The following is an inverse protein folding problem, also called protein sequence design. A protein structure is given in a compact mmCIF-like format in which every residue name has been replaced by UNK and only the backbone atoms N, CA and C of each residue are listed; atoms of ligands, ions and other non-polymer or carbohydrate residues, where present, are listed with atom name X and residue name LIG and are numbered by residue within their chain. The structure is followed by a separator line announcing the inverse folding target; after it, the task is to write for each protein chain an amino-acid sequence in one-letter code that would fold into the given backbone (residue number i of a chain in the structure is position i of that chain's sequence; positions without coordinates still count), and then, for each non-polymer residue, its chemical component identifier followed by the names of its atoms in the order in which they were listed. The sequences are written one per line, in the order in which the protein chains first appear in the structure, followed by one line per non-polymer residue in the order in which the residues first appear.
data_IF_880067482435
#
_entry.id   IF_880067482435
#
_cell.length_a   1.000
_cell.length_b   1.000
_cell.length_c   1.000
_cell.angle_alpha   90.00
_cell.angle_beta   90.00
_cell.angle_gamma   90.00
#
_symmetry.space_group_name_H-M   'P 1'
#
loop_
_entity.id
_entity.type
_entity.pdbx_description
1 polymer ?
#
# COMPACT_ATOMS: atom_id res chain seq x y z
N UNK A 1 19.82 7.23 -38.21
CA UNK A 1 20.66 6.17 -37.06
C UNK A 1 20.54 7.47 -36.21
N UNK A 2 21.00 8.30 -35.71
CA UNK A 2 20.49 8.96 -34.91
C UNK A 2 18.77 8.91 -34.02
N UNK A 3 17.79 9.82 -35.54
CA UNK A 3 16.68 9.28 -35.57
C UNK A 3 15.98 8.44 -34.52
N UNK A 4 16.26 6.63 -35.31
CA UNK A 4 15.77 5.93 -34.95
C UNK A 4 16.40 5.69 -33.27
N UNK A 5 17.99 6.14 -33.10
CA UNK A 5 17.75 6.17 -31.52
C UNK A 5 17.14 7.25 -30.50
N UNK A 6 16.89 8.33 -31.14
CA UNK A 6 16.01 9.00 -30.47
C UNK A 6 14.65 8.57 -30.28
N UNK A 7 14.08 7.77 -31.42
CA UNK A 7 12.57 7.19 -31.33
C UNK A 7 12.90 6.16 -30.18
N UNK A 8 13.78 5.03 -30.21
CA UNK A 8 13.86 4.31 -29.38
C UNK A 8 14.32 4.49 -27.72
N UNK A 9 14.86 5.64 -27.41
CA UNK A 9 14.94 6.04 -26.42
C UNK A 9 13.55 6.76 -25.56
N UNK A 10 13.03 7.63 -26.49
CA UNK A 10 11.79 7.55 -26.42
C UNK A 10 10.80 6.92 -25.84
N UNK A 11 10.71 5.86 -26.77
CA UNK A 11 9.98 4.39 -26.14
C UNK A 11 9.87 4.20 -25.04
N UNK A 12 11.38 3.99 -24.72
CA UNK A 12 11.82 3.10 -23.43
C UNK A 12 11.24 4.08 -22.70
N UNK A 13 11.50 5.34 -22.56
CA UNK A 13 11.08 6.25 -21.67
C UNK A 13 9.43 6.38 -21.34
N UNK A 14 9.07 6.53 -22.30
CA UNK A 14 6.98 6.57 -22.08
C UNK A 14 7.15 5.31 -21.53
N UNK A 15 7.72 4.23 -22.36
CA UNK A 15 7.21 2.97 -21.17
C UNK A 15 7.62 2.87 -19.71
N UNK A 16 8.53 3.17 -19.59
CA UNK A 16 9.13 3.04 -18.04
C UNK A 16 8.26 4.52 -17.06
N UNK A 17 7.48 5.42 -17.87
CA UNK A 17 6.62 6.22 -16.97
C UNK A 17 5.42 5.73 -16.52
N UNK A 18 5.01 4.91 -18.15
CA UNK A 18 3.57 4.64 -17.86
C UNK A 18 3.61 3.54 -16.92
N UNK A 19 4.74 2.54 -17.03
CA UNK A 19 4.76 1.88 -15.39
C UNK A 19 4.69 2.13 -14.51
N UNK A 20 5.52 3.45 -14.47
CA UNK A 20 5.45 3.74 -12.97
C UNK A 20 4.17 4.90 -11.82
N UNK A 21 3.42 5.25 -13.33
CA UNK A 21 2.01 6.23 -13.49
C UNK A 21 1.16 4.74 -12.95
N UNK A 22 1.05 3.71 -13.71
CA UNK A 22 0.33 2.46 -13.35
C UNK A 22 -0.01 2.10 -11.97
N UNK A 23 1.20 2.29 -10.97
CA UNK A 23 1.73 1.85 -9.21
C UNK A 23 1.34 2.88 -8.75
N UNK A 24 1.01 4.17 -9.56
CA UNK A 24 1.23 5.31 -8.07
C UNK A 24 -0.25 6.04 -8.35
N UNK A 25 -0.14 7.07 -7.31
CA UNK A 25 -1.11 7.95 -6.98
C UNK A 25 -1.75 8.65 -8.62
N UNK A 26 -0.89 9.01 -9.56
CA UNK A 26 -1.49 9.49 -10.60
C UNK A 26 -2.06 8.51 -11.49
N UNK A 27 -1.90 7.20 -11.66
CA UNK A 27 -2.68 6.25 -12.00
C UNK A 27 -4.19 6.35 -11.43
N UNK A 28 -4.45 6.40 -10.57
CA UNK A 28 -5.73 6.38 -9.64
C UNK A 28 -6.29 7.54 -9.88
N UNK A 29 -6.12 8.63 -10.04
CA UNK A 29 -6.65 9.79 -10.75
C UNK A 29 -6.72 9.90 -12.01
N UNK A 30 -5.97 9.13 -12.77
CA UNK A 30 -6.51 8.67 -14.03
C UNK A 30 -7.68 7.42 -14.24
N UNK A 31 -7.99 7.08 -13.30
CA UNK A 31 -9.34 5.64 -13.00
C UNK A 31 -8.52 4.80 -13.59
N UNK A 32 -7.22 4.31 -14.13
CA UNK A 32 -6.59 3.29 -14.81
C UNK A 32 -7.54 1.78 -14.42
N UNK A 33 -7.92 0.89 -15.42
CA UNK A 33 -8.03 -0.27 -14.74
C UNK A 33 -7.51 -1.69 -14.14
N UNK A 34 -8.34 -2.19 -13.23
CA UNK A 34 -8.00 -3.08 -12.16
C UNK A 34 -6.73 -3.76 -12.61
N UNK A 35 -7.62 -4.73 -13.63
CA UNK A 35 -6.86 -5.57 -14.52
C UNK A 35 -5.48 -4.97 -15.17
N UNK A 36 -5.26 -3.86 -15.55
CA UNK A 36 -3.73 -3.29 -15.65
C UNK A 36 -3.20 -3.88 -14.79
N UNK A 37 -3.67 -2.98 -13.20
CA UNK A 37 -2.64 -2.47 -12.53
C UNK A 37 -1.78 -4.33 -11.86
N UNK A 38 -3.00 -5.21 -11.92
CA UNK A 38 -2.38 -6.30 -11.19
C UNK A 38 -2.22 -7.11 -12.54
N UNK A 39 -2.10 -6.88 -13.88
CA UNK A 39 -1.62 -7.44 -14.68
C UNK A 39 -0.34 -7.21 -14.54
N UNK A 40 -0.05 -5.93 -14.42
CA UNK A 40 1.58 -5.61 -14.14
C UNK A 40 2.36 -5.57 -13.08
N UNK A 41 1.75 -6.11 -11.77
CA UNK A 41 2.05 -6.05 -10.35
C UNK A 41 2.71 -7.86 -10.55
N UNK A 42 1.85 -8.56 -11.26
CA UNK A 42 2.04 -10.05 -11.53
C UNK A 42 3.61 -10.27 -12.40
N UNK A 43 3.53 -9.55 -13.02
CA UNK A 43 4.56 -9.91 -14.22
C UNK A 43 5.43 -8.68 -14.06
N UNK A 44 5.98 -7.70 -12.97
CA UNK A 44 6.55 -6.66 -12.69
C UNK A 44 8.24 -7.10 -13.16
N UNK A 45 8.33 -8.11 -12.67
CA UNK A 45 9.79 -8.65 -12.49
C UNK A 45 10.24 -8.60 -14.73
N UNK A 46 9.29 -9.01 -15.31
CA UNK A 46 9.46 -9.26 -16.84
C UNK A 46 9.53 -7.58 -17.43
N UNK A 47 8.40 -6.99 -16.66
CA UNK A 47 8.46 -5.58 -17.49
C UNK A 47 9.96 -4.59 -16.81
N UNK A 48 10.30 -5.11 -15.34
CA UNK A 48 11.92 -4.56 -15.21
C UNK A 48 13.07 -5.44 -15.56
N UNK A 49 13.17 -6.31 -16.58
CA UNK A 49 13.83 -6.63 -17.16
C UNK A 49 13.86 -7.15 -18.79
N UNK A 50 12.30 -6.53 -19.18
CA UNK A 50 12.63 -5.98 -20.04
C UNK A 50 12.95 -4.34 -20.32
N UNK A 51 12.44 -3.59 -19.28
CA UNK A 51 13.21 -2.33 -19.56
C UNK A 51 14.87 -1.74 -19.64
N UNK A 52 15.51 -2.53 -18.30
CA UNK A 52 16.75 -2.95 -18.05
C UNK A 52 17.47 -3.61 -19.73
N UNK A 53 17.02 -4.17 -20.04
CA UNK A 53 17.46 -4.80 -21.53
C UNK A 53 17.68 -3.65 -22.44
N UNK A 54 16.47 -2.93 -23.09
CA UNK A 54 16.37 -1.94 -23.32
C UNK A 54 17.21 -0.78 -23.65
N UNK A 55 17.54 -0.64 -22.17
CA UNK A 55 18.55 0.56 -21.12
C UNK A 55 19.69 0.14 -22.38
N UNK A 56 20.41 -1.44 -21.53
CA UNK A 56 21.43 -1.69 -21.93
C UNK A 56 21.60 -1.38 -23.43
N UNK A 57 20.16 -1.88 -24.37
CA UNK A 57 20.57 -1.73 -25.78
C UNK A 57 21.36 -0.41 -26.19
N UNK A 58 20.13 0.54 -25.56
CA UNK A 58 20.47 2.27 -25.44
C UNK A 58 22.23 2.42 -25.30
N UNK A 59 22.45 1.78 -24.36
CA UNK A 59 24.42 1.70 -24.13
C UNK A 59 24.84 0.98 -25.09
N UNK A 60 24.66 0.20 -25.54
CA UNK A 60 25.12 -0.36 -27.17
C UNK A 60 25.25 0.45 -27.85
N UNK A 61 23.93 0.91 -28.68
CA UNK A 61 23.95 1.73 -29.72
C UNK A 61 24.62 3.16 -29.13
N UNK A 62 24.56 3.83 -28.34
CA UNK A 62 25.48 5.03 -27.69
C UNK A 62 26.61 4.80 -28.02
N UNK A 63 27.16 3.39 -27.63
CA UNK A 63 28.98 3.79 -27.39
C UNK A 63 29.45 3.56 -28.87
N UNK A 64 28.58 2.49 -29.62
CA UNK A 64 29.06 2.59 -31.20
C UNK A 64 29.10 3.99 -32.13
N UNK A 65 27.59 4.39 -31.95
CA UNK A 65 27.02 5.90 -32.61
C UNK A 65 27.54 7.23 -32.00
N UNK A 66 28.09 6.90 -31.05
CA UNK A 66 28.21 8.27 -29.97
C UNK A 66 27.57 9.23 -30.51
N UNK A 67 25.99 9.18 -30.52
CA UNK A 67 24.50 9.92 -30.63
C UNK A 67 24.65 10.84 -29.66
N UNK A 68 24.38 10.64 -28.10
CA UNK A 68 24.55 11.73 -27.11
C UNK A 68 25.80 11.38 -26.33
N UNK A 69 25.55 12.46 -25.84
CA UNK A 69 27.04 12.84 -24.69
C UNK A 69 26.53 12.05 -23.56
N UNK A 70 27.88 11.32 -22.55
CA UNK A 70 27.72 10.60 -21.56
C UNK A 70 26.68 10.95 -20.65
N UNK A 71 26.64 12.21 -20.34
CA UNK A 71 25.22 12.65 -19.30
C UNK A 71 24.37 13.02 -19.66
N UNK A 72 23.24 12.53 -20.71
CA UNK A 72 22.19 12.21 -20.64
C UNK A 72 21.98 10.73 -20.92
N UNK A 73 22.70 9.74 -21.44
CA UNK A 73 22.59 8.24 -20.93
C UNK A 73 22.66 8.19 -19.53
N UNK A 74 23.33 8.77 -18.54
CA UNK A 74 23.98 8.72 -17.25
C UNK A 74 21.81 9.16 -16.86
N UNK A 75 21.61 10.29 -17.65
CA UNK A 75 20.37 10.85 -16.76
C UNK A 75 19.57 9.82 -17.01
N UNK A 76 19.25 9.33 -18.26
CA UNK A 76 18.61 8.61 -19.48
C UNK A 76 18.50 6.81 -17.94
N UNK A 77 19.70 6.41 -17.55
CA UNK A 77 19.73 5.64 -16.82
C UNK A 77 19.19 5.87 -15.15
N UNK A 78 19.55 6.82 -14.96
CA UNK A 78 19.14 7.59 -13.16
C UNK A 78 17.20 7.38 -13.30
N UNK A 79 16.68 7.93 -14.51
CA UNK A 79 15.20 7.87 -14.72
C UNK A 79 14.73 6.66 -14.58
N UNK A 80 15.23 5.57 -15.69
CA UNK A 80 14.99 4.46 -15.37
C UNK A 80 14.82 3.82 -14.01
N UNK A 81 15.78 4.26 -13.40
CA UNK A 81 16.43 3.31 -12.33
C UNK A 81 15.13 4.06 -10.88
N UNK A 82 15.22 5.67 -11.35
CA UNK A 82 13.69 5.76 -10.49
C UNK A 82 12.68 5.42 -10.71
N UNK A 83 11.85 5.26 -12.05
CA UNK A 83 10.89 4.34 -11.83
C UNK A 83 10.72 3.22 -11.88
N UNK A 84 11.76 2.36 -11.69
CA UNK A 84 11.75 0.70 -10.81
C UNK A 84 11.35 0.96 -9.34
N UNK A 85 12.13 2.08 -8.72
CA UNK A 85 12.21 2.58 -7.09
C UNK A 85 10.19 2.68 -6.91
N UNK A 86 10.12 4.03 -7.72
CA UNK A 86 8.68 4.28 -8.06
C UNK A 86 7.57 3.26 -8.15
N UNK A 87 7.60 2.13 -9.41
CA UNK A 87 6.92 1.00 -8.84
C UNK A 87 6.60 -0.14 -7.62
N UNK A 88 7.70 0.27 -7.45
CA UNK A 88 7.78 -0.52 -5.66
C UNK A 88 7.57 -0.53 -4.77
N UNK A 89 8.24 1.32 -4.43
CA UNK A 89 8.07 1.21 -3.19
C UNK A 89 7.59 3.15 -2.96
N UNK A 90 7.01 3.83 -4.00
CA UNK A 90 6.40 4.88 -4.15
C UNK A 90 5.03 4.94 -2.70
N UNK A 91 4.22 3.52 -3.22
CA UNK A 91 3.01 3.49 -2.23
C UNK A 91 3.61 3.09 -1.00
N UNK A 92 4.18 1.82 -0.37
CA UNK A 92 4.91 1.70 0.60
C UNK A 92 5.28 2.71 1.42
N UNK A 93 6.21 3.55 0.91
CA UNK A 93 6.63 4.91 1.35
C UNK A 93 5.67 6.06 1.76
N UNK A 94 4.54 5.97 0.81
CA UNK A 94 3.84 7.17 1.34
C UNK A 94 2.81 6.70 2.50
N UNK A 95 2.24 5.19 2.70
CA UNK A 95 1.45 4.94 3.65
C UNK A 95 1.98 3.32 4.41
N UNK A 96 3.09 3.68 4.77
CA UNK A 96 3.94 2.71 5.44
C UNK A 96 3.08 1.97 6.41
N UNK A 97 2.69 0.80 6.18
CA UNK A 97 1.62 -0.31 7.33
C UNK A 97 2.40 -0.52 8.57
N UNK A 98 1.72 -0.56 9.64
CA UNK A 98 1.51 -1.02 11.00
C UNK A 98 0.61 -2.47 11.40
N UNK A 99 1.19 -3.12 10.56
CA UNK A 99 1.17 -4.78 10.07
C UNK A 99 1.57 -5.47 11.68
N UNK A 100 3.61 -5.06 11.61
CA UNK A 100 3.94 -5.51 12.54
C UNK A 100 4.28 -4.17 13.62
N UNK A 101 4.15 -3.71 13.44
CA UNK A 101 4.62 -2.42 14.52
C UNK A 101 3.01 -1.46 15.24
N UNK A 102 1.68 -1.94 15.37
CA UNK A 102 0.90 -0.99 15.55
C UNK A 102 0.75 -0.84 17.54
N UNK A 103 1.18 0.55 17.60
CA UNK A 103 1.12 0.68 19.03
C UNK A 103 0.03 1.26 19.90
N UNK A 104 -0.17 0.20 21.22
CA UNK A 104 -2.05 0.16 21.30
C UNK A 104 -2.11 0.25 23.01
N UNK A 105 -2.71 1.00 22.94
CA UNK A 105 -2.91 1.86 24.62
C UNK A 105 -4.24 1.48 25.18
N UNK A 106 -4.40 2.59 26.59
CA UNK A 106 -5.04 2.20 27.41
C UNK A 106 -6.87 3.14 27.02
N UNK A 107 -7.37 2.65 27.62
CA UNK A 107 -8.68 3.97 27.03
C UNK A 107 -8.04 5.04 27.42
N UNK A 108 -7.51 5.26 29.31
CA UNK A 108 -7.10 6.44 29.47
C UNK A 108 -6.26 7.20 28.61
N UNK A 109 -5.24 6.36 28.21
CA UNK A 109 -4.63 7.03 26.99
C UNK A 109 -5.22 7.72 25.58
N UNK A 110 -5.33 6.51 25.10
CA UNK A 110 -6.15 6.86 24.02
C UNK A 110 -7.38 8.49 24.13
N UNK A 111 -8.09 8.44 24.95
CA UNK A 111 -8.68 9.55 25.35
C UNK A 111 -8.02 11.25 25.19
N UNK A 112 -6.86 10.95 25.45
CA UNK A 112 -5.88 12.35 25.28
C UNK A 112 -5.72 11.93 23.57
N UNK A 113 -5.80 11.57 22.77
CA UNK A 113 -5.19 11.41 21.38
C UNK A 113 -6.11 11.89 20.49
N UNK A 114 -7.20 11.10 20.50
CA UNK A 114 -7.85 10.68 19.76
C UNK A 114 -9.10 12.31 19.50
N UNK A 115 -9.09 12.78 18.14
CA UNK A 115 -9.60 13.92 18.38
C UNK A 115 -11.16 13.84 18.03
N UNK A 116 -12.01 14.81 19.23
CA UNK A 116 -13.08 14.99 19.06
C UNK A 116 -13.76 15.12 17.49
N UNK A 117 -12.79 15.98 16.62
CA UNK A 117 -13.39 16.59 15.59
C UNK A 117 -13.53 15.27 14.11
N UNK A 118 -13.03 14.16 14.69
CA UNK A 118 -12.93 12.73 14.09
C UNK A 118 -12.23 11.40 15.16
N UNK A 119 -14.16 11.28 15.84
CA UNK A 119 -14.17 10.44 17.30
C UNK A 119 -14.63 9.13 16.66
N UNK A 120 -14.87 8.82 15.52
CA UNK A 120 -14.88 7.68 14.76
C UNK A 120 -14.16 6.37 15.19
N UNK A 121 -14.34 5.59 15.65
CA UNK A 121 -13.68 4.12 15.73
C UNK A 121 -14.08 2.76 15.19
N UNK A 122 -13.73 1.71 15.16
CA UNK A 122 -14.14 0.70 14.76
C UNK A 122 -13.68 -0.42 16.03
N UNK A 123 -14.90 -1.26 15.97
CA UNK A 123 -14.31 -2.12 17.28
C UNK A 123 -14.67 -3.29 16.60
N UNK A 124 -13.70 -4.24 17.00
CA UNK A 124 -13.71 -5.78 17.17
C UNK A 124 -13.54 -6.38 18.17
N UNK A 125 -14.18 -7.38 18.24
CA UNK A 125 -13.98 -8.49 19.43
C UNK A 125 -13.43 -10.15 18.67
N UNK A 126 -12.40 -10.11 19.16
CA UNK A 126 -12.03 -11.90 18.61
C UNK A 126 -11.14 -12.23 20.06
N UNK A 127 -11.45 -13.56 20.18
CA UNK A 127 -10.87 -14.43 21.10
C UNK A 127 -11.14 -13.63 22.36
N UNK A 128 -12.42 -13.17 22.50
CA UNK A 128 -12.85 -12.68 24.23
C UNK A 128 -12.42 -11.01 24.25
N UNK A 129 -10.90 -10.29 23.46
CA UNK A 129 -10.37 -9.34 23.51
C UNK A 129 -10.85 -8.65 22.94
N UNK A 130 -11.22 -7.12 23.24
CA UNK A 130 -11.74 -5.68 22.70
C UNK A 130 -10.44 -5.27 21.90
N UNK A 131 -10.39 -5.28 20.47
CA UNK A 131 -9.68 -4.09 20.00
C UNK A 131 -10.28 -2.66 19.74
N UNK A 132 -10.30 -1.45 19.68
CA UNK A 132 -10.56 -0.08 19.00
C UNK A 132 -9.88 -0.02 18.55
N UNK A 133 -9.81 0.84 16.67
CA UNK A 133 -9.14 0.81 16.09
C UNK A 133 -9.95 2.93 15.41
N UNK A 134 -9.45 3.68 16.17
CA UNK A 134 -9.34 5.10 15.31
C UNK A 134 -9.64 5.02 14.31
N UNK A 135 -10.23 5.71 13.11
CA UNK A 135 -10.36 6.04 12.14
C UNK A 135 -9.66 6.91 11.71
N UNK A 136 -9.56 8.24 12.53
CA UNK A 136 -8.10 8.97 12.57
C UNK A 136 -6.83 8.60 12.43
N UNK A 137 -6.58 6.99 13.45
CA UNK A 137 -5.34 6.70 13.12
C UNK A 137 -5.12 5.76 11.92
N UNK A 138 -6.00 5.27 11.42
CA UNK A 138 -6.06 4.46 10.67
C UNK A 138 -5.67 4.68 8.94
N UNK A 139 -6.45 6.17 8.80
CA UNK A 139 -6.36 6.62 7.48
C UNK A 139 -4.66 6.95 6.69
N UNK A 140 -3.67 6.95 7.11
CA UNK A 140 -2.03 7.06 6.73
C UNK A 140 -1.79 5.73 6.36
N UNK A 141 -1.71 4.63 7.75
CA UNK A 141 -0.89 3.34 7.50
C UNK A 141 -2.11 2.36 6.69
N UNK A 142 -3.33 2.32 6.45
CA UNK A 142 -4.57 1.62 5.95
C UNK A 142 -4.17 0.32 6.44
N UNK A 143 -3.52 0.07 7.39
CA UNK A 143 -2.76 -1.95 8.03
C UNK A 143 -2.79 -1.42 9.20
N UNK A 144 -2.91 -1.67 10.11
CA UNK A 144 -2.80 -2.06 11.88
C UNK A 144 -2.78 -3.08 12.01
N UNK A 145 -1.85 -4.27 12.26
CA UNK A 145 -1.79 -5.52 12.90
C UNK A 145 -1.87 -6.23 14.56
N UNK A 146 -1.92 -6.93 14.74
CA UNK A 146 -1.92 -7.85 16.77
C UNK A 146 -2.15 -8.98 16.19
N UNK A 147 -1.33 -9.95 17.29
CA UNK A 147 -1.71 -10.92 17.90
C UNK A 147 -2.29 -11.50 18.77
N UNK A 148 -3.29 -12.52 18.30
CA UNK A 148 -4.29 -13.37 19.80
C UNK A 148 -4.33 -14.17 19.41
N UNK A 149 -4.24 -15.31 20.64
CA UNK A 149 -4.20 -16.93 21.08
C UNK A 149 -3.11 -17.26 19.82
N UNK A 150 -1.96 -16.77 19.12
CA UNK A 150 -1.05 -17.01 18.24
C UNK A 150 -1.16 -17.05 16.97
N UNK A 151 -2.84 -16.37 17.01
CA UNK A 151 -3.20 -15.90 15.40
C UNK A 151 -2.57 -14.42 14.96
N UNK A 152 -2.38 -13.97 13.68
CA UNK A 152 -2.04 -13.01 13.39
C UNK A 152 -2.91 -12.20 12.59
N UNK A 153 -3.69 -11.30 12.62
CA UNK A 153 -4.61 -10.30 12.66
C UNK A 153 -4.52 -8.64 12.25
N UNK A 154 -5.00 -8.50 11.34
CA UNK A 154 -5.05 -7.10 10.73
C UNK A 154 -6.21 -6.50 10.47
N UNK A 155 -6.24 -5.01 10.81
CA UNK A 155 -7.52 -4.27 10.55
C UNK A 155 -6.66 -3.58 9.37
N UNK A 156 -7.52 -3.68 7.80
CA UNK A 156 -7.31 -3.02 6.54
C UNK A 156 -8.34 -1.80 6.55
N UNK A 157 -8.28 -0.73 6.49
CA UNK A 157 -9.17 0.48 6.01
C UNK A 157 -8.92 1.29 4.90
N UNK A 158 -9.80 1.67 3.83
CA UNK A 158 -9.49 2.73 2.75
C UNK A 158 -9.97 4.20 3.49
N UNK A 159 -9.67 4.76 3.16
CA UNK A 159 -10.38 6.67 3.30
C UNK A 159 -11.37 6.96 2.53
N UNK A 160 -11.00 6.47 1.68
CA UNK A 160 -11.99 6.57 0.78
C UNK A 160 -13.63 5.93 -0.06
N UNK A 161 -13.43 4.82 0.70
CA UNK A 161 -14.56 3.72 1.44
C UNK A 161 -15.13 4.34 2.65
N UNK A 162 -14.25 4.82 3.61
CA UNK A 162 -14.83 4.13 4.88
C UNK A 162 -15.03 3.14 5.30
N UNK A 163 -14.33 2.25 4.73
CA UNK A 163 -14.81 0.80 5.40
C UNK A 163 -13.85 -0.30 5.61
N UNK A 164 -13.46 -0.24 7.01
CA UNK A 164 -12.68 -1.80 7.45
C UNK A 164 -12.83 -2.50 7.18
N UNK A 165 -12.30 -3.87 7.46
CA UNK A 165 -11.95 -4.97 6.92
C UNK A 165 -10.90 -5.87 8.17
N UNK A 166 -11.38 -6.31 9.26
CA UNK A 166 -10.52 -7.18 10.08
C UNK A 166 -10.39 -8.73 9.87
N UNK A 167 -9.32 -8.85 9.36
CA UNK A 167 -8.84 -10.11 8.83
C UNK A 167 -7.44 -10.97 9.54
N UNK A 168 -7.85 -12.32 9.19
CA UNK A 168 -6.38 -12.97 9.75
C UNK A 168 -5.32 -12.66 8.23
N UNK A 169 -4.21 -12.11 9.08
CA UNK A 169 -3.01 -12.20 8.14
C UNK A 169 -2.52 -13.40 7.85
N UNK A 170 -2.20 -14.74 8.53
CA UNK A 170 -2.07 -15.94 7.94
C UNK A 170 -3.68 -16.64 6.94
N UNK A 171 -3.42 -16.42 5.65
CA UNK A 171 -4.59 -17.27 5.02
C UNK A 171 -4.20 -18.58 4.06
N UNK A 172 -3.34 -19.48 4.72
CA UNK A 172 -2.76 -20.63 4.54
C UNK A 172 -1.75 -20.55 3.31
N UNK A 173 -0.84 -19.07 3.25
CA UNK A 173 0.34 -19.28 2.82
C UNK A 173 1.75 -18.56 3.27
N UNK A 174 1.14 -18.68 4.94
CA UNK A 174 2.41 -18.01 5.90
C UNK A 174 2.21 -17.04 6.18
N UNK A 175 3.19 -16.22 7.15
CA UNK A 175 3.24 -14.89 7.26
C UNK A 175 3.41 -14.21 6.46
N UNK A 176 1.98 -13.30 5.83
CA UNK A 176 1.76 -12.18 5.04
C UNK A 176 2.62 -11.12 5.60
N UNK A 177 3.11 -9.67 4.61
CA UNK A 177 3.38 -8.61 4.78
C UNK A 177 2.60 -8.05 3.85
N UNK A 178 1.71 -7.19 4.18
CA UNK A 178 0.45 -6.27 3.35
C UNK A 178 1.51 -5.35 3.53
N UNK A 179 1.43 -4.42 2.37
CA UNK A 179 2.12 -3.06 1.93
C UNK A 179 0.79 -2.83 0.76
N UNK A 180 0.25 -1.48 0.72
CA UNK A 180 -0.22 -0.77 0.38
C UNK A 180 0.25 -0.85 -1.44
N UNK A 181 -0.81 -1.41 -2.67
CA UNK A 181 -0.17 -1.58 -3.95
C UNK A 181 -0.75 0.09 -4.54
N UNK A 182 -1.94 0.09 -4.29
CA UNK A 182 -2.35 1.22 -5.21
C UNK A 182 -4.12 1.22 -4.46
N UNK A 183 -4.72 1.78 -5.36
CA UNK A 183 -6.41 2.01 -5.56
C UNK A 183 -7.08 1.79 -6.86
N UNK A 184 -7.83 1.13 -6.81
CA UNK A 184 -8.70 1.25 -8.11
C UNK A 184 -10.49 1.26 -8.05
N UNK A 185 -11.10 2.02 -8.48
CA UNK A 185 -12.67 1.61 -8.57
C UNK A 185 -12.78 2.06 -6.65
N UNK A 186 -12.77 2.75 -5.88
CA UNK A 186 -12.59 2.74 -4.47
C UNK A 186 -12.25 1.61 -3.69
N UNK A 187 -11.58 1.04 -4.26
CA UNK A 187 -11.49 -0.58 -3.38
C UNK A 187 -9.41 -0.48 -3.72
N UNK A 188 -8.94 -0.32 -2.02
CA UNK A 188 -7.69 -0.25 -2.09
C UNK A 188 -6.89 -1.84 -2.12
N UNK A 189 -5.75 -1.64 -2.96
CA UNK A 189 -5.33 -3.23 -3.10
C UNK A 189 -4.11 -3.15 -2.18
N UNK A 190 -4.35 -4.03 -1.42
CA UNK A 190 -2.66 -4.51 -0.81
C UNK A 190 -1.94 -5.82 -1.45
N UNK A 191 -0.61 -5.14 -1.84
CA UNK A 191 0.40 -6.11 -2.07
C UNK A 191 0.85 -7.34 -1.03
N UNK A 192 0.72 -8.74 -0.73
CA UNK A 192 1.89 -9.63 0.08
C UNK A 192 3.31 -9.78 -0.77
N UNK A 193 3.80 -9.43 -0.12
CA UNK A 193 5.52 -9.11 -0.47
C UNK A 193 6.52 -10.32 -0.19
N UNK A 194 5.38 -11.25 1.22
CA UNK A 194 6.23 -12.41 1.03
C UNK A 194 5.99 -13.43 -0.05
N UNK A 195 4.59 -13.52 -0.29
CA UNK A 195 4.22 -14.61 -1.70
C UNK A 195 3.90 -14.02 -2.84
N UNK A 196 3.69 -12.98 -3.15
CA UNK A 196 3.49 -11.83 -4.37
C UNK A 196 2.08 -11.78 -4.73
N UNK A 197 1.06 -12.19 -4.08
CA UNK A 197 -0.13 -12.28 -3.97
C UNK A 197 -1.05 -10.52 -3.86
N UNK A 198 -1.88 -10.36 -4.67
CA UNK A 198 -3.04 -8.77 -4.01
C UNK A 198 -4.30 -9.74 -3.66
N UNK A 199 -4.43 -8.13 -2.73
CA UNK A 199 -5.83 -8.57 -2.05
C UNK A 199 -6.47 -7.18 -2.17
N UNK A 200 -7.83 -7.79 -2.69
CA UNK A 200 -8.85 -6.70 -2.54
C UNK A 200 -9.81 -5.93 -1.13
N UNK A 201 -9.21 -4.97 -0.87
CA UNK A 201 -9.79 -4.40 0.37
C UNK A 201 -11.02 -4.73 0.49
N UNK A 202 -12.21 -4.52 -0.07
CA UNK A 202 -13.37 -4.78 0.23
C UNK A 202 -14.01 -6.05 -0.23
N UNK A 203 -13.51 -6.78 -0.57
CA UNK A 203 -13.94 -8.38 -0.47
C UNK A 203 -12.98 -9.22 -0.33
N UNK A 204 -11.93 -8.66 0.10
CA UNK A 204 -10.87 -9.48 0.85
C UNK A 204 -10.06 -10.99 -0.57
N UNK A 205 -10.26 -10.66 -1.57
CA UNK A 205 -10.60 -11.32 -2.51
C UNK A 205 -8.87 -11.63 -2.96
N UNK A 206 -8.06 -12.44 -2.38
CA UNK A 206 -6.99 -12.60 -3.30
C UNK A 206 -6.43 -12.81 -4.78
N UNK A 207 -5.51 -12.41 -5.00
CA UNK A 207 -5.56 -13.01 -6.24
C UNK A 207 -4.15 -13.31 -6.82
N UNK A 208 -4.07 -14.60 -7.80
CA UNK A 208 -2.96 -15.03 -8.25
C UNK A 208 -2.79 -16.39 -7.30
N UNK A 209 -4.27 -16.93 -6.72
CA UNK A 209 -4.49 -17.33 -5.38
C UNK A 209 -5.57 -18.28 -5.53
N UNK A 210 -6.03 -19.24 -4.85
CA UNK A 210 -7.60 -19.99 -4.19
C UNK A 210 -7.44 -19.74 -2.91
N UNK A 211 -6.56 -19.09 -2.20
CA UNK A 211 -6.81 -18.84 -1.26
C UNK A 211 -7.14 -17.28 -0.41
N UNK A 212 -8.36 -17.68 0.79
CA UNK A 212 -9.04 -16.30 1.03
C UNK A 212 -8.62 -16.24 2.43
N UNK A 213 -8.53 -14.73 2.79
CA UNK A 213 -8.53 -14.33 4.04
C UNK A 213 -9.85 -14.46 5.25
N UNK A 214 -9.72 -14.89 5.99
CA UNK A 214 -11.05 -14.97 7.14
C UNK A 214 -11.14 -13.56 7.72
N UNK A 215 -12.56 -13.43 7.21
CA UNK A 215 -12.97 -12.49 7.86
C UNK A 215 -13.97 -11.75 8.61
N UNK A 216 -13.59 -11.22 9.91
CA UNK A 216 -14.04 -10.84 10.86
C UNK A 216 -14.67 -9.59 11.15
N UNK A 217 -16.23 -9.83 11.93
CA UNK A 217 -16.86 -8.80 11.98
C UNK A 217 -16.54 -7.47 13.06
N UNK A 218 -16.49 -6.11 12.51
CA UNK A 218 -16.67 -5.32 13.33
C UNK A 218 -17.46 -4.14 13.70
N UNK A 219 -17.66 -3.13 14.43
CA UNK A 219 -18.81 -2.22 14.62
C UNK A 219 -18.47 -0.71 14.48
N UNK A 220 -18.42 0.17 13.80
CA UNK A 220 -18.06 1.46 13.79
C UNK A 220 -19.18 2.13 14.87
N UNK A 221 -18.98 3.02 16.36
CA UNK A 221 -18.95 3.87 16.86
C UNK A 221 -18.40 5.52 17.18
N UNK A 222 -18.76 5.73 17.45
CA UNK A 222 -17.86 7.27 17.95
C UNK A 222 -17.26 6.67 19.42
N UNK A 223 -16.46 7.47 19.95
CA UNK A 223 -15.22 7.09 20.90
C UNK A 223 -15.57 6.72 21.74
N UNK A 224 -16.90 8.47 22.70
CA UNK A 224 -17.90 8.28 23.48
C UNK A 224 -18.47 6.94 23.84
N UNK A 225 -18.97 6.44 22.69
CA UNK A 225 -19.87 4.98 23.34
C UNK A 225 -19.17 3.89 23.29
N UNK A 226 -17.85 3.88 22.65
CA UNK A 226 -16.81 3.20 22.99
C UNK A 226 -16.09 2.71 24.14
N UNK A 227 -16.15 3.93 24.81
CA UNK A 227 -15.65 4.53 26.02
C UNK A 227 -16.99 3.61 27.45
N UNK A 228 -18.05 3.96 27.15
CA UNK A 228 -19.69 3.91 27.74
C UNK A 228 -19.41 2.06 27.92
N UNK A 229 -19.34 1.48 26.61
CA UNK A 229 -19.43 0.30 26.51
C UNK A 229 -18.06 -0.88 26.86
N UNK A 230 -17.39 -0.16 26.73
CA UNK A 230 -15.48 -1.33 26.87
C UNK A 230 -14.60 -0.79 27.79
N UNK A 231 -15.31 -0.04 28.75
CA UNK A 231 -14.27 0.61 30.09
C UNK A 231 -13.53 0.03 30.75
N UNK A 232 -13.03 -1.35 30.35
CA UNK A 232 -12.29 -2.25 31.35
C UNK A 232 -11.61 -3.35 30.28
N UNK A 233 -11.86 -3.49 29.03
CA UNK A 233 -11.30 -4.31 28.61
C UNK A 233 -10.99 -3.32 27.12
N UNK A 234 -10.83 -2.66 26.39
CA UNK A 234 -10.83 -1.79 24.91
C UNK A 234 -9.12 -1.95 25.12
N UNK A 235 -8.43 -2.30 24.13
CA UNK A 235 -6.83 -1.58 23.32
C UNK A 235 -7.14 -1.00 22.45
N UNK A 236 -6.76 0.91 22.16
CA UNK A 236 -6.80 1.71 21.31
C UNK A 236 -5.41 1.42 20.44
N UNK A 237 -5.47 1.54 19.58
CA UNK A 237 -4.84 1.73 18.19
C UNK A 237 -4.25 3.39 18.21
N UNK A 238 -2.75 3.71 18.54
CA UNK A 238 -2.16 5.14 17.75
C UNK A 238 -1.03 4.56 17.16
N UNK A 239 -1.30 5.62 16.32
CA UNK A 239 -0.19 5.83 14.84
C UNK A 239 0.69 6.15 15.53
N UNK A 240 2.22 6.04 15.68
CA UNK A 240 3.54 5.95 15.63
C UNK A 240 3.80 7.65 15.66
N UNK A 241 3.87 8.23 16.46
CA UNK A 241 4.69 9.84 16.67
C UNK A 241 6.36 9.80 16.24
N UNK A 242 6.74 8.68 15.51
CA UNK A 242 8.66 8.24 15.24
C UNK A 242 8.51 9.82 14.35
N UNK A 243 7.34 9.95 13.31
CA UNK A 243 7.47 11.35 12.42
C UNK A 243 6.51 12.25 13.06
N UNK A 244 6.83 13.44 13.30
CA UNK A 244 5.97 14.65 13.38
C UNK A 244 6.06 14.84 11.44
N UNK A 245 4.98 14.42 10.82
CA UNK A 245 4.92 14.89 9.60
C UNK A 245 3.27 15.42 10.01
N UNK A 246 2.61 16.56 10.19
CA UNK A 246 1.56 17.14 9.51
C UNK A 246 1.73 17.05 7.93
N UNK A 247 0.57 16.29 7.97
CA UNK A 247 0.15 15.78 6.29
C UNK A 247 -0.60 16.98 6.18
N UNK A 248 -0.74 18.20 4.98
CA UNK A 248 -1.75 18.81 4.64
C UNK A 248 -3.00 18.37 3.69
N UNK A 249 -3.06 16.89 4.08
CA UNK A 249 -4.18 16.46 2.94
C UNK A 249 -5.35 16.00 3.86
N UNK A 250 -5.93 16.88 4.55
CA UNK A 250 -7.15 16.47 5.12
C UNK A 250 -8.27 17.12 4.38
N UNK A 251 -9.08 16.19 3.83
CA UNK A 251 -10.00 16.35 2.95
C UNK A 251 -11.17 16.63 3.58
#
# INVERSE_FOLDING_TARGET
MKILFNVYAFVLASIAIYCAILMTEPGQTLNVPRDWVLNYYRYMEVFWLAQALALVGLWIANTKGKFWKPVWMYLATAGVAFTFWAQSYAMPAAFPTEQFTADFYSVEEADKVIPDEDSRVYVTHINGETRIFPRYHLQVPHVAGWKSEGTEYAVTYCGLSNLPMVVETDYGLGESDFQVLGQTHNNLIFKDVNNGTAIQQITMQSEFTDHSTTVHPNTQMVWSQAKEMYRCHGICLRYGASSRRSYPWSI
#
